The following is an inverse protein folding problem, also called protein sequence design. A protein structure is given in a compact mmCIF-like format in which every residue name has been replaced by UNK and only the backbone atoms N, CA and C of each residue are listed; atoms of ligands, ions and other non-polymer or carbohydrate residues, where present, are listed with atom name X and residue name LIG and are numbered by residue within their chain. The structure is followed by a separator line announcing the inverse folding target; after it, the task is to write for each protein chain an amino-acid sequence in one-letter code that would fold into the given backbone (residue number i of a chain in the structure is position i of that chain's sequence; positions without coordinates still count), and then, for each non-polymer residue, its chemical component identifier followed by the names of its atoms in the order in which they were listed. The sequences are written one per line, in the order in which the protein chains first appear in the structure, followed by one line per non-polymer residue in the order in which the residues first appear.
data_IF_936471548203
#
_entry.id   IF_936471548203
#
_cell.length_a   1.000
_cell.length_b   1.000
_cell.length_c   1.000
_cell.angle_alpha   90.00
_cell.angle_beta   90.00
_cell.angle_gamma   90.00
#
_symmetry.space_group_name_H-M   'P 1'
#
loop_
_entity.id
_entity.type
_entity.pdbx_description
1 polymer ?
#
# COMPACT_ATOMS: atom_id res chain seq x y z
N UNK A 1 32.96 -33.71 32.25
CA UNK A 1 32.35 -33.84 31.36
C UNK A 1 31.17 -32.51 31.00
N UNK A 2 32.13 -31.56 30.55
CA UNK A 2 31.66 -30.20 30.27
C UNK A 2 31.62 -29.67 28.54
N UNK A 3 31.86 -30.33 27.80
CA UNK A 3 32.17 -30.00 26.43
C UNK A 3 30.78 -30.05 25.14
N UNK A 4 29.97 -30.66 25.82
CA UNK A 4 28.34 -30.62 25.06
C UNK A 4 27.50 -29.30 25.12
N UNK A 5 27.42 -28.68 25.98
CA UNK A 5 26.63 -27.42 26.02
C UNK A 5 26.73 -26.14 25.16
N UNK A 6 27.94 -26.13 25.17
CA UNK A 6 28.56 -24.91 23.98
C UNK A 6 28.48 -24.92 22.82
N UNK A 7 28.42 -25.59 21.85
CA UNK A 7 28.03 -26.51 21.04
C UNK A 7 26.79 -25.88 19.81
N UNK A 8 25.69 -26.22 20.71
CA UNK A 8 24.56 -26.22 21.12
C UNK A 8 24.49 -24.58 20.66
N UNK A 9 24.53 -23.85 21.91
CA UNK A 9 24.39 -22.38 21.98
C UNK A 9 24.95 -21.61 20.79
N UNK A 10 26.22 -22.17 20.11
CA UNK A 10 26.37 -21.05 18.98
C UNK A 10 25.80 -22.13 17.46
N UNK A 11 25.27 -22.97 17.60
CA UNK A 11 24.29 -23.01 16.51
C UNK A 11 23.16 -22.41 16.45
N UNK A 12 22.40 -22.68 17.55
CA UNK A 12 21.37 -21.69 17.88
C UNK A 12 21.54 -20.14 17.55
N UNK A 13 22.45 -19.55 18.01
CA UNK A 13 22.38 -17.90 17.30
C UNK A 13 23.07 -17.97 16.32
N UNK A 14 23.52 -18.46 15.53
CA UNK A 14 23.74 -18.87 13.79
C UNK A 14 22.52 -18.81 13.36
N UNK A 15 21.97 -19.80 13.63
CA UNK A 15 20.65 -19.79 13.20
C UNK A 15 19.40 -18.86 13.22
N UNK A 16 19.80 -18.14 14.37
CA UNK A 16 18.82 -17.56 14.97
C UNK A 16 18.82 -15.92 13.82
N UNK A 17 20.35 -15.77 13.62
CA UNK A 17 20.41 -14.84 13.00
C UNK A 17 20.26 -15.05 11.29
N UNK A 18 20.60 -16.42 10.91
CA UNK A 18 20.45 -16.55 9.45
C UNK A 18 18.35 -16.69 8.78
N UNK A 19 17.93 -16.61 10.66
CA UNK A 19 16.29 -16.82 10.42
C UNK A 19 16.08 -15.53 10.37
N UNK A 20 16.54 -14.44 11.24
CA UNK A 20 16.30 -12.82 11.23
C UNK A 20 16.42 -12.68 9.84
N UNK A 21 17.60 -13.16 9.27
CA UNK A 21 18.17 -12.79 7.50
C UNK A 21 16.60 -13.03 6.24
N UNK A 22 16.29 -14.03 6.95
CA UNK A 22 15.39 -15.13 5.99
C UNK A 22 13.81 -14.31 6.33
N UNK A 23 13.95 -14.11 7.02
CA UNK A 23 12.34 -13.30 7.56
C UNK A 23 12.26 -11.39 7.01
N UNK A 24 13.54 -11.37 6.66
CA UNK A 24 13.42 -9.75 5.95
C UNK A 24 12.93 -9.56 4.66
N UNK A 25 12.99 -11.29 3.94
CA UNK A 25 12.83 -10.95 2.70
C UNK A 25 11.38 -11.26 2.34
N UNK A 26 10.67 -12.28 3.31
CA UNK A 26 9.13 -11.99 3.74
C UNK A 26 9.14 -10.84 3.90
N UNK A 27 9.26 -9.59 4.45
CA UNK A 27 8.65 -8.34 5.06
C UNK A 27 8.73 -7.71 4.32
N UNK A 28 9.82 -7.18 3.51
CA UNK A 28 9.66 -6.58 1.78
C UNK A 28 8.76 -7.16 1.13
N UNK A 29 8.61 -8.13 0.81
CA UNK A 29 7.16 -8.35 -0.16
C UNK A 29 5.86 -8.43 0.14
N UNK A 30 5.24 -7.97 1.49
CA UNK A 30 3.94 -7.67 2.05
C UNK A 30 4.18 -6.19 2.14
N UNK A 31 4.98 -5.45 2.32
CA UNK A 31 5.45 -3.94 2.54
C UNK A 31 5.08 -3.48 1.25
N UNK A 32 5.84 -4.50 0.07
CA UNK A 32 5.66 -3.74 -1.53
C UNK A 32 4.21 -4.12 -1.67
N UNK A 33 3.43 -4.92 -1.27
CA UNK A 33 2.29 -5.15 -1.85
C UNK A 33 1.57 -4.17 -1.33
N UNK A 34 0.96 -3.52 0.38
CA UNK A 34 0.59 -2.80 0.42
C UNK A 34 1.11 -0.95 0.09
N UNK A 35 1.81 -0.97 -0.35
CA UNK A 35 2.10 0.31 -1.19
C UNK A 35 1.21 0.34 -2.22
N UNK A 36 1.75 -1.05 -2.94
CA UNK A 36 1.40 -0.92 -4.56
C UNK A 36 0.06 -1.20 -4.14
N UNK A 37 -0.52 -1.81 -3.45
CA UNK A 37 -2.13 -1.55 -3.07
C UNK A 37 -2.71 -0.08 -3.19
N UNK A 38 -2.21 0.63 -2.55
CA UNK A 38 -2.61 2.01 -2.01
C UNK A 38 -1.89 2.75 -3.33
N UNK A 39 -1.22 2.65 -4.07
CA UNK A 39 -1.05 3.66 -5.47
C UNK A 39 -2.07 3.02 -6.71
N UNK A 40 -2.14 1.56 -6.25
CA UNK A 40 -3.53 1.17 -7.18
C UNK A 40 -4.66 2.44 -6.60
N UNK A 41 -5.11 1.85 -5.81
CA UNK A 41 -6.19 2.43 -5.60
C UNK A 41 -6.28 4.02 -5.63
N UNK A 42 -5.56 4.77 -5.08
CA UNK A 42 -4.91 6.34 -5.48
C UNK A 42 -5.22 6.43 -6.67
N UNK A 43 -4.13 5.98 -7.85
CA UNK A 43 -4.25 5.81 -9.32
C UNK A 43 -5.80 5.95 -9.97
N UNK A 44 -6.82 5.04 -9.03
CA UNK A 44 -8.15 4.67 -9.69
C UNK A 44 -9.14 5.85 -9.61
N UNK A 45 -8.86 6.22 -7.92
CA UNK A 45 -9.63 7.50 -7.72
C UNK A 45 -9.17 8.86 -8.42
N UNK A 46 -7.75 8.58 -8.67
CA UNK A 46 -7.19 9.80 -9.34
C UNK A 46 -7.68 9.80 -11.40
N UNK A 47 -8.32 8.74 -11.50
CA UNK A 47 -9.04 8.79 -13.27
C UNK A 47 -10.34 8.75 -12.97
N UNK A 48 -10.87 8.33 -11.86
CA UNK A 48 -12.21 8.44 -11.26
C UNK A 48 -12.59 10.03 -11.75
N UNK A 49 -11.82 10.68 -10.68
CA UNK A 49 -12.35 12.08 -10.22
C UNK A 49 -11.64 12.93 -11.72
N UNK A 50 -10.90 12.69 -12.12
CA UNK A 50 -10.38 13.43 -13.55
C UNK A 50 -11.51 13.46 -14.11
N UNK A 51 -12.18 11.81 -14.82
CA UNK A 51 -13.19 11.45 -15.50
C UNK A 51 -14.07 12.38 -15.08
N UNK A 52 -14.73 12.25 -14.20
CA UNK A 52 -16.12 13.11 -13.76
C UNK A 52 -15.86 14.41 -14.09
N UNK A 53 -14.65 15.34 -14.03
CA UNK A 53 -14.80 16.65 -13.88
C UNK A 53 -14.46 16.99 -15.38
N UNK A 54 -14.40 16.21 -16.39
CA UNK A 54 -14.60 16.50 -17.77
C UNK A 54 -15.63 16.26 -18.25
N UNK A 55 -17.00 15.29 -17.88
CA UNK A 55 -17.72 14.84 -17.93
C UNK A 55 -19.14 16.29 -17.91
N UNK A 56 -18.84 16.95 -17.08
CA UNK A 56 -19.09 18.19 -16.14
C UNK A 56 -19.02 19.27 -17.25
N UNK A 57 -17.75 19.58 -17.90
CA UNK A 57 -17.32 20.27 -18.82
C UNK A 57 -18.37 20.19 -19.95
N UNK A 58 -18.67 18.68 -20.45
CA UNK A 58 -19.68 18.88 -21.10
C UNK A 58 -21.23 19.09 -21.43
N UNK A 59 -21.39 19.35 -20.51
CA UNK A 59 -22.90 18.89 -20.06
C UNK A 59 -23.34 20.16 -19.75
N UNK A 60 -22.46 21.69 -20.11
CA UNK A 60 -23.60 22.79 -19.48
C UNK A 60 -24.48 23.35 -20.29
N UNK A 61 -25.06 22.40 -21.08
CA UNK A 61 -26.51 22.42 -21.49
C UNK A 61 -27.79 21.78 -21.31
N UNK A 62 -27.39 20.85 -20.76
CA UNK A 62 -28.99 20.37 -20.51
C UNK A 62 -28.99 19.68 -18.92
N UNK A 63 -29.86 20.42 -18.14
CA UNK A 63 -31.05 19.78 -16.61
C UNK A 63 -30.43 20.84 -15.40
N UNK A 64 -30.63 21.38 -15.28
CA UNK A 64 -30.59 22.15 -14.14
C UNK A 64 -32.14 21.56 -13.02
N UNK A 65 -31.79 20.63 -12.75
CA UNK A 65 -32.76 19.70 -12.03
C UNK A 65 -32.38 19.66 -10.78
N UNK A 66 -33.14 20.46 -9.60
CA UNK A 66 -33.49 20.45 -8.65
C UNK A 66 -32.29 19.46 -7.50
N UNK A 67 -31.25 20.41 -6.76
CA UNK A 67 -31.23 20.92 -5.52
C UNK A 67 -30.42 19.70 -4.33
N UNK A 68 -29.12 18.79 -5.36
CA UNK A 68 -28.56 17.91 -4.53
C UNK A 68 -26.86 18.07 -5.17
N UNK A 69 -26.75 18.50 -6.73
CA UNK A 69 -25.72 17.53 -7.19
C UNK A 69 -24.38 18.26 -7.18
N UNK A 70 -24.79 20.09 -7.48
CA UNK A 70 -24.10 20.89 -8.05
C UNK A 70 -23.12 21.45 -7.41
N UNK A 71 -22.63 21.09 -6.21
CA UNK A 71 -21.46 21.67 -5.14
C UNK A 71 -20.39 20.16 -5.45
N UNK A 72 -20.35 19.11 -6.02
CA UNK A 72 -20.03 17.91 -6.43
C UNK A 72 -18.87 18.07 -7.06
N UNK A 73 -18.77 19.13 -8.46
CA UNK A 73 -17.87 19.38 -8.87
C UNK A 73 -16.78 20.18 -9.19
N UNK A 74 -16.52 21.13 -8.69
CA UNK A 74 -15.66 21.97 -8.33
C UNK A 74 -14.26 20.96 -7.89
N UNK A 75 -14.58 20.32 -7.24
CA UNK A 75 -14.14 19.62 -6.16
C UNK A 75 -13.10 18.81 -6.56
N UNK A 76 -13.49 17.82 -7.48
CA UNK A 76 -12.98 16.54 -8.37
C UNK A 76 -11.89 16.65 -8.69
N UNK A 77 -11.46 18.00 -9.27
CA UNK A 77 -9.76 18.00 -9.86
C UNK A 77 -9.14 17.94 -9.01
N UNK A 78 -9.35 18.59 -7.42
CA UNK A 78 -8.39 18.88 -6.18
C UNK A 78 -8.41 17.70 -5.68
N UNK A 79 -9.40 16.77 -5.78
CA UNK A 79 -9.34 15.43 -5.31
C UNK A 79 -8.34 14.07 -6.66
N UNK A 80 -8.39 14.48 -7.48
CA UNK A 80 -7.74 13.76 -8.95
C UNK A 80 -6.17 14.68 -8.56
N UNK A 81 -5.95 15.65 -7.93
CA UNK A 81 -4.49 15.84 -7.73
C UNK A 81 -4.09 15.55 -6.68
N UNK A 82 -4.88 15.24 -5.61
CA UNK A 82 -4.62 15.14 -4.04
C UNK A 82 -3.96 13.21 -4.25
N UNK A 83 -4.99 12.38 -5.16
CA UNK A 83 -5.24 10.99 -5.17
C UNK A 83 -3.45 10.84 -5.89
N UNK A 84 -3.82 11.72 -7.34
CA UNK A 84 -1.99 11.28 -7.72
C UNK A 84 -0.99 11.46 -7.02
N UNK A 85 -1.19 12.75 -6.10
CA UNK A 85 0.08 12.59 -5.18
C UNK A 85 -0.15 11.67 -4.76
N UNK A 86 -0.60 11.07 -3.98
CA UNK A 86 -0.14 10.30 -2.85
C UNK A 86 -0.07 8.69 -3.41
N UNK A 87 -0.57 8.66 -5.00
CA UNK A 87 -0.37 7.48 -5.65
C UNK A 87 1.23 7.88 -5.98
N UNK A 88 2.13 8.78 -6.38
CA UNK A 88 3.00 9.15 -6.21
C UNK A 88 3.93 8.49 -4.92
N UNK A 89 3.69 9.24 -4.06
CA UNK A 89 4.31 8.95 -2.64
C UNK A 89 4.31 7.47 -2.40
N UNK A 90 3.00 6.73 -2.81
CA UNK A 90 3.25 5.07 -2.68
C UNK A 90 3.64 4.60 -3.55
N UNK A 91 4.24 4.99 -4.51
CA UNK A 91 5.12 4.13 -5.46
C UNK A 91 6.62 4.48 -5.06
N UNK A 92 6.73 5.15 -4.64
CA UNK A 92 8.09 5.80 -3.84
C UNK A 92 8.76 5.37 -2.81
N UNK A 93 7.59 4.93 -1.99
CA UNK A 93 7.53 3.93 -0.55
C UNK A 93 7.81 2.82 -1.03
N UNK A 94 6.74 2.49 -2.16
CA UNK A 94 7.16 0.90 -2.76
C UNK A 94 8.61 0.45 -3.19
N UNK A 95 9.05 1.30 -3.90
CA UNK A 95 10.41 1.31 -4.28
C UNK A 95 11.56 1.46 -3.79
N UNK A 96 11.43 2.38 -2.69
CA UNK A 96 11.99 2.60 -1.56
C UNK A 96 12.43 0.73 -0.57
N UNK A 97 11.00 0.29 -0.34
CA UNK A 97 11.09 -1.00 -0.35
C UNK A 97 11.34 -2.28 -1.14
N UNK A 98 11.93 -1.93 -2.24
CA UNK A 98 12.70 -3.14 -2.81
C UNK A 98 11.35 -3.52 -3.75
N UNK A 99 9.98 -2.33 -4.08
CA UNK A 99 9.91 -2.86 -5.57
C UNK A 99 10.30 -2.93 -6.75
N UNK A 100 9.95 -3.60 -8.01
CA UNK A 100 10.37 -3.07 -8.68
C UNK A 100 9.50 -2.34 -9.77
N UNK A 101 10.13 -1.34 -10.63
CA UNK A 101 9.06 -0.15 -11.37
C UNK A 101 8.53 -0.95 -12.56
N UNK A 102 8.41 -1.64 -12.86
CA UNK A 102 7.49 -2.47 -14.05
C UNK A 102 6.09 -2.63 -12.91
N UNK A 103 6.64 -3.31 -11.62
CA UNK A 103 5.47 -3.51 -10.65
C UNK A 103 4.25 -2.76 -10.63
N UNK A 104 4.91 -1.15 -10.25
CA UNK A 104 4.88 0.11 -9.32
C UNK A 104 3.61 0.68 -10.80
N UNK A 105 4.15 0.77 -12.15
CA UNK A 105 3.43 0.65 -13.50
C UNK A 105 2.30 -0.07 -14.00
N UNK A 106 2.73 -1.14 -13.66
CA UNK A 106 1.28 -2.10 -14.04
C UNK A 106 0.43 -1.79 -12.91
N UNK A 107 0.47 -1.48 -12.01
CA UNK A 107 0.04 -1.35 -10.48
C UNK A 107 -0.80 -0.02 -10.89
N UNK A 108 -0.45 1.29 -11.65
CA UNK A 108 -1.19 2.41 -11.61
C UNK A 108 -1.77 2.38 -13.08
N UNK A 109 -0.78 1.74 -13.37
CA UNK A 109 -1.89 1.30 -15.18
C UNK A 109 -2.95 1.06 -14.64
N UNK A 110 -3.21 -0.50 -14.08
CA UNK A 110 -4.36 -1.32 -13.87
C UNK A 110 -5.37 -0.36 -13.11
N UNK A 111 -4.90 0.48 -12.11
CA UNK A 111 -5.92 1.25 -11.48
C UNK A 111 -6.23 2.18 -12.07
N UNK A 112 -5.89 3.08 -13.02
CA UNK A 112 -6.01 4.20 -13.98
C UNK A 112 -7.08 3.66 -15.03
N UNK A 113 -7.07 1.92 -15.26
CA UNK A 113 -8.49 1.49 -16.07
C UNK A 113 -9.62 1.35 -15.10
N UNK A 114 -9.35 1.01 -13.81
CA UNK A 114 -10.65 1.21 -12.97
C UNK A 114 -11.54 1.77 -13.01
N UNK A 115 -12.65 2.23 -13.52
CA UNK A 115 -13.39 3.13 -13.87
C UNK A 115 -14.82 2.76 -13.18
N UNK A 116 -15.26 1.76 -12.81
CA UNK A 116 -16.38 1.28 -12.15
C UNK A 116 -16.72 1.61 -10.68
N UNK A 117 -17.69 1.73 -9.76
CA UNK A 117 -17.96 1.94 -8.66
C UNK A 117 -17.76 0.59 -7.54
N UNK A 118 -17.64 -0.99 -8.76
CA UNK A 118 -17.21 -2.12 -8.33
C UNK A 118 -16.15 -2.45 -8.23
N UNK A 119 -15.13 -2.07 -9.05
CA UNK A 119 -13.41 -1.71 -8.84
C UNK A 119 -12.95 -0.61 -7.84
N UNK A 120 -13.61 0.23 -7.59
CA UNK A 120 -13.34 1.28 -6.57
C UNK A 120 -13.70 0.03 -5.36
N UNK A 121 -14.78 -0.35 -5.13
CA UNK A 121 -14.97 -1.09 -3.78
C UNK A 121 -13.94 -1.88 -3.67
N UNK A 122 -13.48 -2.99 -4.54
CA UNK A 122 -12.80 -3.96 -4.55
C UNK A 122 -11.46 -3.16 -4.33
N UNK A 123 -11.19 -2.75 -4.82
CA UNK A 123 -9.43 -1.92 -4.55
C UNK A 123 -9.68 -1.35 -3.21
N UNK A 124 -10.43 -0.95 -2.70
CA UNK A 124 -10.79 -0.55 -1.64
C UNK A 124 -10.70 -1.44 -0.37
N UNK A 125 -11.27 -2.59 -0.42
CA UNK A 125 -11.37 -3.67 0.32
C UNK A 125 -9.99 -3.95 0.28
N UNK A 126 -9.42 -4.63 -0.85
CA UNK A 126 -8.12 -4.83 -1.33
C UNK A 126 -6.95 -4.35 -0.15
N UNK A 127 -6.97 -2.58 -0.69
CA UNK A 127 -5.96 -1.73 -0.12
C UNK A 127 -5.87 -1.83 1.73
N UNK A 128 -7.44 -2.11 2.39
CA UNK A 128 -7.27 -2.11 3.84
C UNK A 128 -6.97 -3.57 3.97
N UNK A 129 -7.28 -4.59 3.67
CA UNK A 129 -6.59 -5.64 4.08
C UNK A 129 -4.93 -5.82 3.75
N UNK A 130 -4.59 -5.44 2.65
CA UNK A 130 -2.88 -5.29 2.61
C UNK A 130 -2.45 -4.79 3.46
N UNK A 131 -3.24 -2.88 3.91
CA UNK A 131 -2.47 -2.61 5.00
C UNK A 131 -2.70 -3.25 6.73
N UNK A 132 -4.01 -3.83 6.67
CA UNK A 132 -4.33 -4.63 8.27
C UNK A 132 -3.44 -5.46 8.39
N UNK A 133 -3.07 -6.46 7.22
CA UNK A 133 -1.67 -7.08 7.33
C UNK A 133 -0.19 -6.71 7.77
N UNK A 134 -0.65 -5.36 7.24
CA UNK A 134 1.32 -4.59 7.27
C UNK A 134 1.01 -3.95 8.88
N UNK A 135 0.12 -3.83 9.39
CA UNK A 135 -0.42 -3.30 11.23
C UNK A 135 -0.29 -4.44 11.54
N UNK A 136 -0.28 -5.76 11.51
CA UNK A 136 -0.01 -7.24 12.51
C UNK A 136 1.12 -7.67 12.39
N UNK A 137 1.98 -7.44 11.10
CA UNK A 137 3.15 -7.65 11.35
C UNK A 137 4.33 -6.81 11.58
N UNK A 138 4.03 -5.22 11.41
CA UNK A 138 4.39 -4.09 12.44
C UNK A 138 4.47 -4.31 13.86
N UNK A 139 3.63 -4.85 14.76
CA UNK A 139 3.20 -5.39 15.46
C UNK A 139 4.07 -6.14 16.08
N UNK A 140 3.96 -7.65 15.30
CA UNK A 140 5.32 -9.05 15.05
C UNK A 140 6.49 -8.39 15.36
N UNK A 141 6.90 -7.34 14.27
CA UNK A 141 8.07 -7.06 14.18
C UNK A 141 8.81 -6.25 15.72
N UNK A 142 8.00 -5.66 15.80
CA UNK A 142 8.10 -4.79 17.27
C UNK A 142 8.17 -6.01 18.57
N UNK A 143 7.23 -6.48 18.55
CA UNK A 143 7.71 -7.73 19.89
C UNK A 143 8.67 -8.48 19.37
N UNK A 144 9.01 -8.99 18.30
CA UNK A 144 10.44 -9.65 18.10
C UNK A 144 11.47 -8.92 18.76
N UNK A 145 11.63 -7.46 18.41
CA UNK A 145 12.17 -6.69 18.45
C UNK A 145 13.11 -6.52 19.99
N UNK A 146 11.85 -6.21 20.43
CA UNK A 146 11.44 -6.01 22.13
C UNK A 146 12.02 -6.83 22.73
N UNK A 147 11.70 -8.24 22.55
CA UNK A 147 12.51 -9.55 23.00
C UNK A 147 13.88 -9.71 22.95
N UNK A 148 14.05 -9.65 21.47
CA UNK A 148 16.24 -9.17 20.97
C UNK A 148 16.35 -8.45 22.14
N UNK A 149 15.94 -7.20 22.87
CA UNK A 149 16.84 -5.98 23.44
C UNK A 149 16.70 -6.07 24.99
N UNK A 150 15.37 -6.80 25.37
CA UNK A 150 15.53 -6.65 26.84
C UNK A 150 15.97 -8.53 27.19
N UNK A 151 16.42 -9.40 26.23
CA UNK A 151 17.12 -10.45 26.38
C UNK A 151 18.72 -10.39 26.70
N UNK A 152 19.14 -9.70 26.63
CA UNK A 152 20.58 -9.39 26.53
C UNK A 152 20.86 -9.65 28.12
N UNK A 153 21.93 -10.06 28.77
CA UNK A 153 22.32 -10.35 30.08
C UNK A 153 23.36 -9.09 30.53
#
# INVERSE_FOLDING_TARGET
MQGWLRGKIMTSLVNGHRAKKKDEVRLHTAQVHAALSVAQLAAAIAGFAANSSTEAAQDINIHATNGGIVTRDKDMGAVASAAALVATVCAEAAESVGARRAHITSAVSSGLASRTSVDMMALTATAATCNAFHIFRSFQTIISKDISENGKP
#
